data_IF_053092791631
#
_entry.id   IF_053092791631
#
_cell.length_a   1.000
_cell.length_b   1.000
_cell.length_c   1.000
_cell.angle_alpha   90.00
_cell.angle_beta   90.00
_cell.angle_gamma   90.00
#
_symmetry.space_group_name_H-M   'P 1'
#
loop_
_entity.id
_entity.type
_entity.pdbx_description
1 polymer ?
#
# COMPACT_ATOMS: atom_id res chain seq x y z
N UNK A 1 8.19 -7.03 -19.97
CA UNK A 1 7.50 -7.69 -18.88
C UNK A 1 7.03 -6.25 -18.06
N UNK A 2 5.79 -6.53 -17.02
CA UNK A 2 5.80 -5.40 -16.35
C UNK A 2 6.70 -5.95 -15.15
N UNK A 3 6.97 -4.74 -14.23
CA UNK A 3 8.18 -5.34 -13.42
C UNK A 3 6.86 -4.97 -11.77
N UNK A 4 7.55 -5.60 -10.89
CA UNK A 4 6.85 -6.49 -9.72
C UNK A 4 7.27 -6.37 -8.99
N UNK A 5 6.72 -5.88 -7.82
CA UNK A 5 7.43 -6.04 -6.32
C UNK A 5 6.43 -6.77 -5.66
N UNK A 6 7.64 -7.65 -4.57
CA UNK A 6 7.15 -8.60 -3.60
C UNK A 6 6.51 -8.04 -2.58
N UNK A 7 6.24 -8.78 -1.43
CA UNK A 7 5.45 -8.59 -0.24
C UNK A 7 6.45 -8.30 0.60
N UNK A 8 7.97 -8.80 0.16
CA UNK A 8 8.89 -7.63 1.51
C UNK A 8 9.44 -6.74 0.72
N UNK A 9 9.42 -6.90 -0.40
CA UNK A 9 9.78 -5.38 -1.44
C UNK A 9 9.17 -3.86 -1.54
N UNK A 10 7.60 -4.86 -1.14
CA UNK A 10 6.86 -3.21 -0.72
C UNK A 10 6.75 -2.78 0.83
N UNK A 11 7.02 -3.77 1.80
CA UNK A 11 7.27 -3.53 3.16
C UNK A 11 8.63 -2.59 3.11
N UNK A 12 9.36 -3.18 2.61
CA UNK A 12 10.89 -2.09 2.41
C UNK A 12 10.66 -0.53 1.94
N UNK A 13 9.98 -0.44 0.58
CA UNK A 13 9.55 0.77 -0.15
C UNK A 13 8.50 1.86 1.33
N UNK A 14 7.70 0.74 1.74
CA UNK A 14 6.80 1.24 3.07
C UNK A 14 7.96 2.42 3.95
N UNK A 15 8.39 1.16 4.64
CA UNK A 15 9.45 1.71 5.77
C UNK A 15 10.33 2.59 5.11
N UNK A 16 11.19 2.86 4.19
CA UNK A 16 11.89 4.00 3.28
C UNK A 16 11.31 5.61 3.06
N UNK A 17 10.13 5.24 2.62
CA UNK A 17 8.87 6.39 2.20
C UNK A 17 8.69 6.78 3.66
N UNK A 18 8.19 6.11 4.78
CA UNK A 18 8.10 6.53 6.16
C UNK A 18 8.91 6.89 6.78
N UNK A 19 10.14 6.88 6.51
CA UNK A 19 11.83 7.62 6.66
C UNK A 19 11.74 8.93 6.21
N UNK A 20 11.54 8.87 4.81
CA UNK A 20 11.46 10.22 3.76
C UNK A 20 10.54 11.15 4.19
N UNK A 21 9.29 10.63 4.76
CA UNK A 21 8.36 11.08 5.32
C UNK A 21 7.99 12.10 6.47
N UNK A 22 8.88 11.40 7.89
CA UNK A 22 9.91 11.47 8.91
C UNK A 22 10.68 12.79 8.53
N UNK A 23 11.50 12.98 7.69
CA UNK A 23 12.45 14.37 7.20
C UNK A 23 11.65 15.26 7.08
N UNK A 24 11.07 14.77 6.19
CA UNK A 24 10.09 16.12 5.93
C UNK A 24 9.33 16.57 6.68
N UNK A 25 8.79 16.04 7.60
CA UNK A 25 7.51 16.66 8.66
C UNK A 25 9.00 17.33 9.67
N UNK A 26 10.13 17.02 9.49
CA UNK A 26 11.30 17.85 10.55
C UNK A 26 11.34 19.20 9.96
N UNK A 27 12.01 19.06 8.65
CA UNK A 27 11.93 19.92 8.26
C UNK A 27 10.77 20.94 7.53
N UNK A 28 9.18 20.38 7.63
CA UNK A 28 8.21 21.30 7.57
C UNK A 28 7.57 20.96 8.99
N UNK A 29 7.64 21.46 9.81
CA UNK A 29 6.95 20.67 11.40
C UNK A 29 5.42 21.22 10.83
N UNK A 30 4.65 21.81 10.38
CA UNK A 30 3.65 22.10 10.53
C UNK A 30 2.67 21.31 9.46
N UNK A 31 3.10 20.19 8.65
CA UNK A 31 2.56 19.07 7.80
C UNK A 31 1.66 18.27 8.93
N UNK A 32 0.57 18.70 8.44
CA UNK A 32 -0.79 17.70 9.47
C UNK A 32 -1.25 16.90 7.94
N UNK A 33 -0.46 15.79 7.82
CA UNK A 33 -0.46 14.95 6.72
C UNK A 33 -0.29 13.47 6.93
N UNK A 34 -0.48 12.23 5.86
CA UNK A 34 -0.55 11.19 6.11
C UNK A 34 -0.05 10.48 4.15
N UNK A 35 0.26 9.24 4.65
CA UNK A 35 0.71 8.61 3.25
C UNK A 35 -0.24 7.37 2.98
N UNK A 36 -0.55 7.55 1.55
CA UNK A 36 -1.10 6.29 0.86
C UNK A 36 -0.23 5.80 -0.27
N UNK A 37 -0.79 4.78 -0.52
CA UNK A 37 -0.39 4.13 -1.71
C UNK A 37 -1.31 4.31 -2.64
N UNK A 38 -0.89 4.58 -3.93
CA UNK A 38 -2.18 4.94 -5.01
C UNK A 38 -1.36 4.84 -6.47
N UNK A 39 -3.03 4.87 -7.39
CA UNK A 39 -2.49 4.51 -8.57
C UNK A 39 -3.91 5.47 -9.04
N UNK A 40 -4.00 5.90 -10.78
CA UNK A 40 -5.10 6.31 -10.83
C UNK A 40 -6.51 6.04 -10.82
N UNK A 41 -6.16 4.75 -10.98
CA UNK A 41 -7.80 3.93 -10.10
C UNK A 41 -7.86 3.46 -9.27
N UNK A 42 -7.08 3.60 -7.91
CA UNK A 42 -7.56 3.82 -6.82
C UNK A 42 -6.44 4.13 -5.76
N UNK A 43 -6.67 4.01 -4.49
CA UNK A 43 -5.73 4.25 -3.59
C UNK A 43 -6.05 3.44 -2.20
N UNK A 44 -5.00 3.43 -1.34
CA UNK A 44 -5.25 2.57 0.40
C UNK A 44 -4.13 3.34 1.40
N UNK A 45 -4.68 3.40 2.69
CA UNK A 45 -3.49 3.59 3.94
C UNK A 45 -2.73 3.27 3.32
N UNK A 46 -1.23 3.73 3.32
CA UNK A 46 -0.35 2.87 3.66
C UNK A 46 0.17 1.67 4.65
N UNK A 47 -0.63 1.94 5.64
CA UNK A 47 -0.14 0.72 6.89
C UNK A 47 -1.72 -0.29 6.69
N UNK A 48 -2.11 -0.27 5.24
CA UNK A 48 -3.19 -1.08 4.59
C UNK A 48 -2.54 -2.72 5.06
N UNK A 49 -2.96 -3.46 5.33
CA UNK A 49 -2.86 -4.69 5.55
C UNK A 49 -3.40 -5.93 4.25
N UNK A 50 -2.41 -6.78 3.41
CA UNK A 50 -3.24 -7.63 2.28
C UNK A 50 -3.87 -7.72 2.19
N UNK A 51 -4.68 -7.57 2.78
CA UNK A 51 -5.91 -8.18 2.96
C UNK A 51 -7.18 -6.76 2.70
N UNK A 52 -6.92 -5.50 3.34
CA UNK A 52 -7.54 -4.23 3.32
C UNK A 52 -6.99 -3.94 1.67
N UNK A 53 -5.89 -4.04 1.26
CA UNK A 53 -5.32 -3.76 -0.09
C UNK A 53 -6.14 -4.31 -0.93
N UNK A 54 -6.54 -5.36 -0.96
CA UNK A 54 -7.06 -6.57 -1.84
C UNK A 54 -8.71 -6.13 -2.00
N UNK A 55 -8.71 -5.64 -0.86
CA UNK A 55 -10.61 -5.23 -1.00
C UNK A 55 -10.83 -3.64 -1.19
N UNK A 56 -9.81 -2.69 -0.94
CA UNK A 56 -9.52 -1.13 -0.93
C UNK A 56 -9.51 -0.85 -1.86
N UNK A 57 -8.30 -1.40 -3.12
CA UNK A 57 -6.96 -1.27 -3.46
C UNK A 57 -6.69 -2.26 -4.82
N UNK A 58 -7.95 -2.93 -5.02
CA UNK A 58 -7.18 -4.24 -5.52
C UNK A 58 -6.62 -4.22 -7.06
N UNK A 59 -6.47 -2.65 -7.67
CA UNK A 59 -5.92 -2.40 -8.99
C UNK A 59 -4.03 -2.41 -8.97
N UNK A 60 -4.15 -2.29 -7.48
CA UNK A 60 -2.49 -2.03 -7.08
C UNK A 60 -2.04 -3.82 -6.97
N UNK A 61 -2.64 -5.27 -6.83
CA UNK A 61 -2.40 -5.83 -6.88
C UNK A 61 -2.42 -6.73 -8.25
N UNK A 62 -1.37 -7.49 -8.72
CA UNK A 62 -1.18 -7.85 -10.01
C UNK A 62 -2.12 -9.41 -9.99
N UNK A 63 -3.15 -8.54 -11.16
CA UNK A 63 -4.00 -9.89 -11.21
C UNK A 63 -3.15 -11.54 -11.58
N UNK A 64 -2.61 -12.37 -10.62
CA UNK A 64 -1.69 -13.74 -10.89
C UNK A 64 -3.17 -14.48 -10.25
N UNK A 65 -1.96 -15.78 -9.71
CA UNK A 65 -2.25 -17.04 -9.15
C UNK A 65 -2.10 -16.53 -7.38
N UNK A 66 -1.83 -15.46 -7.41
CA UNK A 66 -1.25 -15.42 -5.76
C UNK A 66 -2.57 -14.82 -5.70
N UNK A 67 -3.25 -13.67 -6.07
CA UNK A 67 -4.09 -12.84 -5.91
C UNK A 67 -5.45 -13.43 -6.16
N UNK A 68 -5.37 -14.73 -7.22
CA UNK A 68 -6.50 -15.38 -7.59
C UNK A 68 -7.05 -16.25 -6.47
N UNK A 69 -5.54 -16.89 -5.63
CA UNK A 69 -6.10 -17.71 -4.73
C UNK A 69 -6.62 -16.95 -2.95
N UNK A 70 -5.94 -15.70 -3.06
CA UNK A 70 -6.71 -14.86 -1.93
C UNK A 70 -7.53 -14.54 -1.77
N UNK A 71 -8.26 -14.08 -3.21
CA UNK A 71 -9.76 -13.51 -3.30
C UNK A 71 -10.60 -15.07 -3.28
N UNK A 72 -10.32 -16.18 -3.48
CA UNK A 72 -11.09 -17.51 -3.24
C UNK A 72 -10.90 -17.70 -1.68
N UNK A 73 -9.84 -17.99 -0.94
CA UNK A 73 -10.09 -17.93 0.08
C UNK A 73 -11.11 -16.71 1.04
N UNK A 74 -10.79 -15.48 0.95
CA UNK A 74 -11.84 -14.72 1.09
C UNK A 74 -12.90 -14.75 1.17
N UNK A 75 -13.62 -15.08 -0.02
CA UNK A 75 -14.75 -15.68 -0.39
C UNK A 75 -15.04 -17.19 -0.22
N UNK A 76 -14.50 -17.71 0.29
CA UNK A 76 -14.96 -18.72 1.26
C UNK A 76 -14.95 -18.71 2.69
N UNK A 77 -14.23 -17.87 3.14
CA UNK A 77 -14.41 -17.08 4.74
C UNK A 77 -15.64 -16.52 4.92
N UNK A 78 -15.95 -15.52 4.05
CA UNK A 78 -16.77 -14.92 3.83
C UNK A 78 -18.40 -15.71 4.18
N UNK A 79 -18.24 -16.95 3.48
CA UNK A 79 -19.28 -17.99 3.23
C UNK A 79 -19.51 -18.78 4.17
N UNK A 80 -18.54 -19.01 5.15
CA UNK A 80 -18.38 -19.95 6.21
C UNK A 80 -19.16 -18.75 7.79
N UNK A 81 -18.62 -17.62 7.64
CA UNK A 81 -19.25 -16.49 8.73
C UNK A 81 -20.59 -16.58 8.19
N UNK A 82 -21.01 -16.56 6.94
CA UNK A 82 -22.36 -16.29 6.65
C UNK A 82 -23.36 -17.61 7.22
N UNK A 83 -22.74 -18.63 6.95
CA UNK A 83 -23.17 -19.96 7.34
C UNK A 83 -23.34 -20.97 8.41
N UNK A 84 -23.25 -19.77 9.53
CA UNK A 84 -23.34 -20.14 10.78
C UNK A 84 -24.21 -21.22 11.81
N UNK A 85 -25.09 -21.22 10.80
CA UNK A 85 -26.30 -21.97 11.48
C UNK A 85 -26.16 -23.55 10.25
N UNK A 86 -25.27 -24.09 11.31
CA UNK A 86 -25.83 -26.28 10.42
C UNK A 86 -24.14 -26.47 11.18
N UNK A 87 -23.06 -25.62 11.04
CA UNK A 87 -21.94 -26.82 11.87
C UNK A 87 -22.01 -26.51 13.70
N UNK A 88 -20.93 -28.16 13.61
CA UNK A 88 -20.98 -27.57 15.25
C UNK A 88 -19.68 -27.10 14.92
N UNK A 89 -19.44 -26.53 16.40
CA UNK A 89 -18.51 -25.04 16.75
C UNK A 89 -17.23 -25.32 16.71
N UNK A 90 -16.90 -26.69 16.71
CA UNK A 90 -15.39 -27.32 16.58
C UNK A 90 -15.08 -27.52 15.01
N UNK A 91 -16.29 -27.80 14.30
CA UNK A 91 -16.08 -28.26 13.28
C UNK A 91 -15.43 -27.01 12.26
N UNK A 92 -16.61 -25.64 12.48
CA UNK A 92 -16.45 -24.74 12.34
C UNK A 92 -15.15 -23.36 12.75
N UNK A 93 -14.70 -23.94 13.84
CA UNK A 93 -13.21 -23.24 14.32
C UNK A 93 -12.44 -23.55 13.59
N UNK A 94 -12.21 -25.01 13.23
CA UNK A 94 -11.25 -26.16 12.91
C UNK A 94 -11.43 -25.16 10.60
N UNK A 95 -12.32 -25.47 10.52
CA UNK A 95 -12.10 -24.79 9.29
C UNK A 95 -11.67 -23.39 8.71
N UNK A 96 -12.69 -22.62 9.82
CA UNK A 96 -12.10 -21.18 10.17
C UNK A 96 -10.51 -21.27 10.24
N UNK A 97 -9.70 -22.07 11.21
CA UNK A 97 -8.16 -21.94 10.92
C UNK A 97 -7.46 -22.62 9.91
N UNK A 98 -7.89 -23.25 9.28
CA UNK A 98 -7.40 -23.97 7.56
C UNK A 98 -7.80 -22.36 6.83
N UNK A 99 -8.87 -21.82 6.66
CA UNK A 99 -8.95 -21.09 5.89
C UNK A 99 -7.88 -20.24 6.25
N UNK A 100 -7.83 -19.56 7.58
CA UNK A 100 -6.52 -18.50 7.80
C UNK A 100 -5.42 -18.91 7.33
N UNK A 101 -5.01 -20.03 7.53
CA UNK A 101 -3.62 -20.58 7.13
C UNK A 101 -3.35 -20.35 5.93
N UNK A 102 -4.45 -21.00 4.93
CA UNK A 102 -4.60 -20.57 3.05
C UNK A 102 -4.33 -19.47 2.95
N UNK A 103 -4.73 -18.89 3.81
CA UNK A 103 -5.11 -16.90 3.05
C UNK A 103 -3.56 -16.33 3.63
N UNK A 104 -3.36 -17.00 4.96
CA UNK A 104 -1.51 -15.99 5.03
C UNK A 104 -0.57 -16.63 3.99
N UNK A 105 -0.67 -17.65 3.79
CA UNK A 105 0.15 -18.32 2.88
C UNK A 105 -0.19 -17.59 1.33
N UNK A 106 -1.06 -17.59 0.94
CA UNK A 106 -1.69 -17.15 -0.07
C UNK A 106 -1.22 -15.17 -0.16
N UNK A 107 -1.29 -14.36 0.97
CA UNK A 107 -0.54 -13.48 1.14
C UNK A 107 0.07 -12.82 1.21
N UNK A 108 1.59 -14.05 1.33
CA UNK A 108 3.31 -14.09 1.00
C UNK A 108 3.31 -14.15 -0.41
N UNK A 109 2.37 -14.66 -1.17
CA UNK A 109 2.94 -14.86 -2.56
C UNK A 109 1.91 -13.78 -3.66
N UNK A 110 2.05 -12.66 -2.99
CA UNK A 110 1.46 -11.37 -3.66
C UNK A 110 2.43 -10.48 -3.99
N UNK A 111 1.89 -10.59 -5.31
CA UNK A 111 2.98 -9.35 -6.31
C UNK A 111 2.35 -7.58 -6.30
N UNK A 112 3.19 -7.19 -6.11
CA UNK A 112 2.10 -5.34 -6.31
C UNK A 112 2.69 -4.95 -7.79
N UNK A 113 2.20 -3.73 -7.97
CA UNK A 113 2.33 -3.11 -9.11
C UNK A 113 3.65 -1.70 -8.38
N UNK A 114 4.53 -2.20 -9.10
CA UNK A 114 6.13 -1.47 -8.51
C UNK A 114 6.28 0.14 -8.98
N UNK A 115 5.08 0.55 -9.78
CA UNK A 115 4.58 2.01 -10.11
C UNK A 115 3.75 2.47 -9.25
N UNK A 116 3.26 1.69 -8.55
CA UNK A 116 2.53 2.06 -7.39
C UNK A 116 2.86 3.91 -6.53
N UNK A 117 2.28 4.71 -6.43
CA UNK A 117 3.36 5.95 -6.23
C UNK A 117 2.17 6.26 -4.76
N UNK A 118 3.37 6.43 -4.21
CA UNK A 118 3.58 6.19 -2.33
C UNK A 118 3.27 8.30 -2.00
N UNK A 119 2.24 8.50 -2.08
CA UNK A 119 1.45 10.06 -1.64
C UNK A 119 1.53 10.10 -0.48
N UNK A 120 1.03 11.88 -0.39
CA UNK A 120 1.09 12.85 0.75
C UNK A 120 -0.43 13.06 0.58
N UNK A 121 -1.13 13.11 1.39
CA UNK A 121 -2.30 13.48 1.81
C UNK A 121 -2.96 14.07 2.87
N UNK A 122 -3.23 15.09 2.17
CA UNK A 122 -3.12 16.84 3.94
C UNK A 122 -4.80 16.56 4.43
N UNK A 123 -4.30 16.09 5.85
CA UNK A 123 -5.89 16.63 6.73
C UNK A 123 -6.39 17.61 6.75
N UNK A 124 -5.72 18.79 6.39
CA UNK A 124 -5.62 20.41 6.06
C UNK A 124 -5.19 21.25 5.44
N UNK A 125 -6.18 21.67 4.38
CA UNK A 125 -4.86 22.71 3.00
C UNK A 125 -4.25 23.33 3.69
N UNK A 126 -3.23 23.72 3.39
CA UNK A 126 -2.64 24.71 3.36
C UNK A 126 -1.49 24.99 2.24
N UNK A 127 -2.11 25.51 1.44
CA UNK A 127 -1.91 25.68 0.11
C UNK A 127 -0.33 26.41 -0.20
N UNK A 128 0.16 27.30 0.65
CA UNK A 128 1.64 28.14 0.52
C UNK A 128 2.45 26.69 1.14
N UNK A 129 1.72 26.05 2.17
CA UNK A 129 3.29 24.88 2.56
C UNK A 129 3.31 24.10 1.38
N UNK A 130 1.89 23.70 0.73
CA UNK A 130 1.43 22.20 -0.21
C UNK A 130 2.32 23.02 -1.74
N UNK A 131 2.37 24.07 -2.02
CA UNK A 131 3.25 25.30 -2.92
C UNK A 131 4.93 24.91 -2.56
N UNK A 132 5.35 24.87 -1.13
CA UNK A 132 6.71 24.87 -0.99
C UNK A 132 6.40 23.35 -0.77
N UNK A 133 6.07 22.33 -1.04
CA UNK A 133 6.45 21.14 -1.03
C UNK A 133 6.59 20.62 -2.19
N UNK A 134 5.77 21.19 -3.52
CA UNK A 134 6.19 20.88 -4.54
C UNK A 134 7.45 20.29 -5.22
N UNK A 135 8.34 21.87 -4.79
CA UNK A 135 9.54 21.81 -4.96
C UNK A 135 10.85 21.34 -3.93
N UNK A 136 10.27 20.45 -2.96
CA UNK A 136 11.06 20.22 -1.84
C UNK A 136 12.09 18.80 -2.52
N UNK A 137 13.40 19.13 -2.02
CA UNK A 137 14.23 17.51 -2.32
C UNK A 137 13.79 16.76 -2.14
N UNK A 138 12.79 16.04 -1.11
CA UNK A 138 12.72 14.90 -0.69
C UNK A 138 10.99 14.95 -1.33
N UNK A 139 10.69 15.38 -2.29
CA UNK A 139 9.46 14.70 -3.57
C UNK A 139 10.46 14.43 -4.40
N UNK A 140 9.25 13.64 -4.81
CA UNK A 140 10.06 13.50 -6.42
C UNK A 140 9.38 13.84 -7.52
N UNK A 141 10.13 15.26 -7.35
CA UNK A 141 9.52 16.25 -8.40
C UNK A 141 9.20 15.69 -10.34
N UNK A 142 9.69 14.63 -10.37
CA UNK A 142 8.80 14.18 -11.96
C UNK A 142 7.75 13.35 -11.79
N UNK A 143 7.42 13.36 -10.32
CA UNK A 143 5.84 12.13 -10.51
C UNK A 143 4.50 13.78 -9.56
N UNK A 144 5.67 14.52 -9.08
CA UNK A 144 4.55 15.68 -8.34
C UNK A 144 4.63 16.81 -9.54
N UNK A 145 3.12 17.61 -10.01
CA UNK A 145 2.77 18.28 -10.46
C UNK A 145 3.50 19.64 -10.27
N UNK A 146 4.61 20.47 -10.86
CA UNK A 146 5.13 21.58 -10.33
C UNK A 146 4.25 23.31 -10.80
N UNK A 147 3.03 22.95 -10.43
CA UNK A 147 2.09 23.92 -10.66
C UNK A 147 0.90 23.81 -9.44
N UNK A 148 0.60 25.17 -9.54
CA UNK A 148 -0.28 25.51 -7.96
C UNK A 148 -1.84 25.23 -8.27
N UNK A 149 -2.04 24.79 -9.35
CA UNK A 149 -3.42 23.85 -9.67
C UNK A 149 -3.52 23.12 -9.28
N UNK A 150 -3.04 22.16 -9.09
CA UNK A 150 -2.64 20.23 -7.94
C UNK A 150 -2.10 20.47 -6.52
N UNK A 151 -2.49 20.05 -6.05
CA UNK A 151 -1.80 19.37 -4.27
C UNK A 151 -1.43 18.37 -4.41
N UNK A 152 -1.19 17.15 -5.62
CA UNK A 152 -0.47 16.29 -5.49
C UNK A 152 0.80 16.17 -5.04
N UNK A 153 1.26 15.67 -4.07
CA UNK A 153 2.84 15.66 -3.78
C UNK A 153 3.49 13.64 -3.56
N UNK A 154 3.62 13.43 -4.29
CA UNK A 154 4.14 12.36 -4.72
C UNK A 154 5.71 12.07 -4.52
N UNK A 155 6.57 11.36 -3.05
CA UNK A 155 7.71 11.14 -2.14
C UNK A 155 8.25 9.89 -3.64
N UNK A 156 7.65 8.93 -4.35
CA UNK A 156 8.25 7.99 -4.71
C UNK A 156 7.34 6.91 -5.71
N UNK A 157 8.04 5.96 -5.73
CA UNK A 157 7.35 4.91 -6.40
C UNK A 157 7.72 3.56 -5.11
N UNK A 158 6.75 2.74 -5.50
CA UNK A 158 7.24 1.39 -4.55
C UNK A 158 8.11 0.48 -5.51
N UNK A 159 9.22 0.77 -6.56
CA UNK A 159 10.21 0.22 -7.23
C UNK A 159 11.24 1.30 -6.78
N UNK A 160 10.90 2.57 -6.83
CA UNK A 160 11.88 3.77 -6.40
C UNK A 160 12.59 3.60 -4.68
N UNK A 161 11.26 3.26 -4.12
CA UNK A 161 12.03 3.14 -2.68
C UNK A 161 12.20 2.13 -2.19
N UNK A 162 11.95 0.68 -2.95
CA UNK A 162 12.81 -0.95 -2.40
C UNK A 162 14.07 -0.59 -3.41
N UNK A 163 14.45 -0.32 -4.36
CA UNK A 163 15.91 0.36 -4.98
C UNK A 163 16.75 1.06 -3.24
N UNK A 164 16.06 1.86 -3.31
CA UNK A 164 17.24 3.00 -2.04
C UNK A 164 17.60 1.65 -0.90
N UNK A 165 16.84 0.91 -0.53
CA UNK A 165 17.89 0.19 0.57
C UNK A 165 18.73 -0.68 0.36
N UNK A 166 18.86 -1.22 -1.31
CA UNK A 166 19.16 -2.40 -1.87
C UNK A 166 21.12 -1.20 -2.18
N UNK A 167 20.91 -0.01 -1.96
CA UNK A 167 22.04 1.08 -1.74
C UNK A 167 22.39 1.31 -0.38
N UNK A 168 21.92 1.18 0.44
CA UNK A 168 21.95 0.96 1.41
C UNK A 168 22.79 0.33 2.46
N UNK A 169 22.69 -1.38 1.53
CA UNK A 169 23.49 -2.52 2.46
C UNK A 169 24.43 -2.82 1.70
N UNK A 170 25.36 -1.84 1.06
CA UNK A 170 26.76 -1.52 0.14
C UNK A 170 27.27 -0.64 0.80
#
# INVERSE_FOLDING_TARGET
MQSVATHDQLRCAIAVAKQRFDMMRKKHPNVKAYLVLSMLDGQASIDASPVELLSEFPSMVVDDEGKAAALSVMTHLKRLHAASDGLGKEQAAEQKAECKRRLDCALTNLHYKDKCQIEIRFSELDYELIWKLQTDELVDRNLTPQTKASIRIVLGTVASFAAMRSEQCL
#
